data_IF_102736073388
#
_entry.id   IF_102736073388
#
_cell.length_a   1.000
_cell.length_b   1.000
_cell.length_c   1.000
_cell.angle_alpha   90.00
_cell.angle_beta   90.00
_cell.angle_gamma   90.00
#
_symmetry.space_group_name_H-M   'P 1'
#
loop_
_entity.id
_entity.type
_entity.pdbx_description
1 polymer ?
#
# COMPACT_ATOMS: atom_id res chain seq x y z
N UNK A 1 17.03 16.49 49.70
CA UNK A 1 16.88 15.24 48.86
C UNK A 1 17.26 15.15 47.39
N UNK A 2 18.21 14.14 47.07
CA UNK A 2 18.62 14.27 45.48
C UNK A 2 17.76 12.74 45.34
N UNK A 3 16.95 13.40 44.47
CA UNK A 3 16.14 12.04 43.38
C UNK A 3 17.42 11.75 42.01
N UNK A 4 17.61 10.73 41.87
CA UNK A 4 18.38 10.35 40.74
C UNK A 4 17.60 9.16 39.68
N UNK A 5 17.49 9.74 38.62
CA UNK A 5 16.33 8.92 37.87
C UNK A 5 17.02 7.44 37.37
N UNK A 6 16.08 6.30 37.60
CA UNK A 6 16.38 5.07 37.07
C UNK A 6 15.85 4.70 35.61
N UNK A 7 16.80 4.56 34.83
CA UNK A 7 16.55 4.20 33.87
C UNK A 7 16.18 2.71 33.82
N UNK A 8 14.75 2.24 33.59
CA UNK A 8 14.18 0.87 33.12
C UNK A 8 13.85 0.35 31.85
N UNK A 9 15.03 -0.54 31.34
CA UNK A 9 14.74 -0.85 29.97
C UNK A 9 13.65 -1.49 29.81
N UNK A 10 13.35 -1.98 28.22
CA UNK A 10 12.59 -2.54 28.00
C UNK A 10 10.71 -2.46 28.91
N UNK A 11 9.96 -1.45 29.20
CA UNK A 11 8.87 -1.69 29.89
C UNK A 11 8.27 -1.56 28.42
N UNK A 12 6.99 -2.58 28.87
CA UNK A 12 5.76 -2.88 27.65
C UNK A 12 4.89 -2.26 28.50
N UNK A 13 4.61 -1.24 27.88
CA UNK A 13 2.94 -0.33 28.22
C UNK A 13 1.66 -1.13 27.41
N UNK A 14 1.17 -1.76 28.08
CA UNK A 14 -0.33 -1.93 27.25
C UNK A 14 -1.06 -1.07 27.37
N UNK A 15 -1.40 -0.33 26.21
CA UNK A 15 -2.33 0.90 25.79
C UNK A 15 -3.63 0.55 25.41
N UNK A 16 -4.46 1.20 25.98
CA UNK A 16 -6.01 0.98 25.04
C UNK A 16 -5.99 1.67 23.96
N UNK A 17 -7.03 1.38 22.79
CA UNK A 17 -6.66 2.34 21.33
C UNK A 17 -7.18 3.68 21.93
N UNK A 18 -7.89 3.85 23.15
CA UNK A 18 -8.31 5.74 23.24
C UNK A 18 -7.11 6.23 23.86
N UNK A 19 -6.58 5.41 24.84
CA UNK A 19 -5.49 6.07 25.19
C UNK A 19 -4.06 6.20 24.34
N UNK A 20 -3.88 5.66 23.45
CA UNK A 20 -3.09 5.76 22.08
C UNK A 20 -3.86 6.80 21.32
N UNK A 21 -5.28 7.14 21.22
CA UNK A 21 -5.73 8.63 20.46
C UNK A 21 -5.83 9.81 21.18
N UNK A 22 -5.49 9.36 22.53
CA UNK A 22 -5.67 10.61 23.51
C UNK A 22 -4.38 10.96 23.35
N UNK A 23 -3.28 9.89 23.46
CA UNK A 23 -1.32 10.25 23.66
C UNK A 23 -1.43 11.57 22.09
N UNK A 24 -1.82 10.79 21.00
CA UNK A 24 -1.70 11.30 19.67
C UNK A 24 -2.30 12.67 19.52
N UNK A 25 -3.33 12.75 20.40
CA UNK A 25 -3.82 14.07 20.18
C UNK A 25 -3.03 15.13 21.13
N UNK A 26 -2.02 14.72 22.03
CA UNK A 26 -1.42 16.02 22.56
C UNK A 26 -0.12 15.78 22.14
N UNK A 27 -0.06 15.73 21.00
CA UNK A 27 1.44 15.61 20.00
C UNK A 27 1.57 17.13 19.64
N UNK A 28 2.88 18.09 19.03
CA UNK A 28 2.67 19.28 18.29
C UNK A 28 2.50 18.18 17.12
N UNK A 29 2.53 20.07 15.91
CA UNK A 29 2.24 19.83 15.16
C UNK A 29 3.09 19.01 14.30
N UNK A 30 4.48 18.86 14.45
CA UNK A 30 5.29 18.04 13.73
C UNK A 30 5.33 16.66 14.12
N UNK A 31 5.32 16.28 15.25
CA UNK A 31 5.11 15.19 15.64
C UNK A 31 3.65 14.13 15.05
N UNK A 32 2.70 15.32 14.98
CA UNK A 32 2.03 14.96 14.14
C UNK A 32 1.80 14.68 13.17
N UNK A 33 2.65 15.14 11.94
CA UNK A 33 3.23 14.91 10.55
C UNK A 33 3.96 13.66 10.15
N UNK A 34 4.57 13.80 11.02
CA UNK A 34 5.44 12.10 11.37
C UNK A 34 4.38 10.80 11.60
N UNK A 35 3.70 10.86 12.66
CA UNK A 35 3.13 9.76 12.83
C UNK A 35 2.22 9.39 11.85
N UNK A 36 1.31 10.85 11.14
CA UNK A 36 0.07 10.70 10.18
C UNK A 36 1.01 10.05 8.72
N UNK A 37 2.75 9.94 8.89
CA UNK A 37 3.39 9.95 7.77
C UNK A 37 3.67 8.33 7.63
N UNK A 38 4.18 7.82 9.22
CA UNK A 38 4.43 6.00 9.45
C UNK A 38 3.36 5.71 8.90
N UNK A 39 1.83 6.05 9.65
CA UNK A 39 0.40 5.26 9.42
C UNK A 39 0.35 5.10 7.72
N UNK A 40 0.19 6.13 7.16
CA UNK A 40 -0.01 6.48 5.40
C UNK A 40 1.60 5.38 4.63
N UNK A 41 2.37 5.16 5.21
CA UNK A 41 3.43 4.74 4.68
C UNK A 41 2.83 2.99 4.64
N UNK A 42 2.26 2.52 5.65
CA UNK A 42 1.79 1.01 6.18
C UNK A 42 0.50 1.06 5.32
N UNK A 43 -0.24 1.88 4.84
CA UNK A 43 -0.96 1.67 4.36
C UNK A 43 -1.19 1.61 2.70
N UNK A 44 -0.19 2.47 2.40
CA UNK A 44 0.64 2.49 0.93
C UNK A 44 1.11 0.97 0.62
N UNK A 45 1.94 0.56 1.46
CA UNK A 45 2.49 -0.81 1.44
C UNK A 45 1.55 -2.23 1.07
N UNK A 46 0.60 -2.06 1.81
CA UNK A 46 -0.42 -2.91 2.01
C UNK A 46 -1.57 -2.77 0.67
N UNK A 47 -2.00 -1.24 0.30
CA UNK A 47 -1.88 -1.08 -1.14
C UNK A 47 -1.53 -1.95 -2.36
N UNK A 48 -0.14 -1.48 -2.11
CA UNK A 48 0.98 -1.88 -3.36
C UNK A 48 0.96 -3.27 -3.92
N UNK A 49 0.93 -4.21 -2.19
CA UNK A 49 0.97 -5.69 -1.55
C UNK A 49 -0.49 -6.09 -2.51
N UNK A 50 -1.96 -5.33 -2.29
CA UNK A 50 -2.67 -5.75 -2.92
C UNK A 50 -2.81 -5.69 -4.25
N UNK A 51 -2.22 -5.03 -5.45
CA UNK A 51 -2.11 -4.17 -6.43
C UNK A 51 -1.12 -6.01 -7.25
N UNK A 52 -0.05 -5.81 -6.36
CA UNK A 52 0.62 -6.94 -6.85
C UNK A 52 0.27 -8.53 -7.14
N UNK A 53 -0.67 -8.55 -6.04
CA UNK A 53 -1.57 -9.88 -5.88
C UNK A 53 -2.84 -9.55 -7.26
N UNK A 54 -3.09 -8.62 -7.41
CA UNK A 54 -3.84 -8.42 -8.61
C UNK A 54 -3.39 -8.66 -10.08
N UNK A 55 -2.15 -8.24 -9.88
CA UNK A 55 -1.57 -8.61 -11.03
C UNK A 55 -0.76 -9.55 -11.56
N UNK A 56 -0.37 -10.42 -10.43
CA UNK A 56 0.07 -11.52 -10.42
C UNK A 56 -1.29 -12.84 -10.67
N UNK A 57 -2.38 -12.65 -10.33
CA UNK A 57 -3.69 -13.10 -10.41
C UNK A 57 -4.06 -13.08 -12.02
N UNK A 58 -3.87 -12.26 -12.37
CA UNK A 58 -4.42 -12.40 -14.14
C UNK A 58 -3.82 -13.56 -14.85
N UNK A 59 -4.63 -14.58 -15.50
CA UNK A 59 -3.64 -15.35 -16.07
C UNK A 59 -3.12 -14.72 -17.21
N UNK A 60 -1.61 -15.52 -17.44
CA UNK A 60 -1.37 -14.89 -18.59
C UNK A 60 -2.28 -14.76 -19.71
N UNK A 61 -1.47 -13.62 -20.55
CA UNK A 61 -2.30 -12.95 -21.94
C UNK A 61 -2.28 -14.64 -22.79
N UNK A 62 -3.24 -14.72 -23.16
CA UNK A 62 -2.80 -16.09 -24.00
C UNK A 62 -2.11 -15.55 -25.44
N UNK A 63 -0.83 -16.07 -25.76
CA UNK A 63 0.00 -15.77 -26.69
C UNK A 63 -1.01 -15.55 -28.22
N UNK A 64 -0.87 -14.57 -28.76
CA UNK A 64 -2.23 -14.30 -29.77
C UNK A 64 -0.93 -15.09 -31.08
N UNK A 65 -1.58 -16.05 -31.55
CA UNK A 65 -0.68 -16.87 -32.77
C UNK A 65 -0.93 -15.71 -33.50
N UNK A 66 0.21 -16.25 -34.69
CA UNK A 66 0.58 -15.68 -36.41
C UNK A 66 -0.85 -15.53 -36.73
N UNK A 67 -1.47 -16.84 -36.91
CA UNK A 67 -3.12 -16.99 -37.28
C UNK A 67 -4.54 -16.10 -36.87
N UNK A 68 -4.34 -16.28 -35.70
CA UNK A 68 -5.63 -14.94 -35.03
C UNK A 68 -4.42 -13.37 -35.60
N UNK A 69 -3.07 -12.99 -35.46
CA UNK A 69 -3.07 -11.61 -35.84
C UNK A 69 -3.37 -11.50 -37.85
N UNK A 70 -3.17 -12.62 -38.91
CA UNK A 70 -3.40 -13.04 -40.14
C UNK A 70 -4.97 -12.57 -39.99
N UNK A 71 -5.72 -13.43 -39.29
CA UNK A 71 -7.47 -13.22 -39.81
C UNK A 71 -7.66 -11.95 -38.97
N UNK A 72 -7.36 -11.36 -38.30
CA UNK A 72 -7.72 -10.20 -37.80
C UNK A 72 -7.24 -8.99 -38.65
N UNK A 73 -5.95 -9.09 -39.68
CA UNK A 73 -5.47 -8.05 -40.57
C UNK A 73 -6.61 -8.36 -41.89
N UNK A 74 -6.36 -9.18 -41.91
CA UNK A 74 -7.54 -9.56 -43.51
C UNK A 74 -9.12 -8.88 -42.95
N UNK A 75 -9.84 -9.33 -41.97
CA UNK A 75 -10.92 -8.39 -41.69
C UNK A 75 -11.14 -7.14 -41.51
N UNK A 76 -9.88 -6.38 -41.18
CA UNK A 76 -9.88 -4.90 -41.14
C UNK A 76 -9.45 -4.41 -42.65
N UNK A 77 -9.22 -5.01 -43.50
CA UNK A 77 -9.01 -4.77 -44.86
C UNK A 77 -10.15 -5.05 -45.53
N UNK A 78 -11.04 -5.95 -45.09
CA UNK A 78 -12.55 -5.93 -45.70
C UNK A 78 -13.18 -5.57 -45.35
N UNK A 79 -13.40 -4.63 -44.31
CA UNK A 79 -14.12 -3.99 -43.59
C UNK A 79 -13.80 -2.40 -43.93
N UNK A 80 -12.18 -1.82 -44.69
CA UNK A 80 -12.48 -0.92 -45.07
C UNK A 80 -13.67 -0.33 -46.44
N UNK A 81 -14.15 0.60 -46.31
CA UNK A 81 -15.33 0.83 -47.22
C UNK A 81 -14.21 1.69 -48.04
N UNK A 82 -14.38 0.98 -49.72
CA UNK A 82 -13.66 1.85 -50.78
C UNK A 82 -13.99 3.77 -50.64
#
# INVERSE_FOLDING_TARGET
MSTTPILIPNIVVELSFDQLVAAAQQLGSEEKKELIRAIALVDLDAELMRLIDELTAQPPVDDITDEEIMAEIRAVRQSRPQ
#
